data_IF_510494126785
#
_entry.id   IF_510494126785
#
_cell.length_a   1.000
_cell.length_b   1.000
_cell.length_c   1.000
_cell.angle_alpha   90.00
_cell.angle_beta   90.00
_cell.angle_gamma   90.00
#
_symmetry.space_group_name_H-M   'P 1'
#
loop_
_entity.id
_entity.type
_entity.pdbx_description
1 polymer ?
#
# COMPACT_ATOMS: atom_id res chain seq x y z
N UNK A 1 -30.10 8.76 -1.58
CA UNK A 1 -29.80 7.48 -2.09
C UNK A 1 -28.64 7.42 -2.43
N UNK A 2 -28.20 8.41 -3.39
CA UNK A 2 -27.01 8.57 -4.55
C UNK A 2 -25.66 9.02 -2.88
N UNK A 3 -25.86 10.17 -2.03
CA UNK A 3 -24.96 10.15 -0.90
C UNK A 3 -24.71 8.88 -0.02
N UNK A 4 -25.12 7.71 -0.14
CA UNK A 4 -25.04 6.66 0.31
C UNK A 4 -24.05 5.98 -0.12
N UNK A 5 -24.12 6.12 -1.33
CA UNK A 5 -22.93 5.72 -2.43
C UNK A 5 -21.45 6.38 -2.55
N UNK A 6 -21.50 7.68 -2.09
CA UNK A 6 -20.80 8.58 -2.09
C UNK A 6 -19.72 8.41 -0.82
N UNK A 7 -20.35 8.03 0.53
CA UNK A 7 -20.40 7.43 1.46
C UNK A 7 -19.33 6.32 1.64
N UNK A 8 -20.22 5.21 0.88
CA UNK A 8 -19.79 3.79 0.82
C UNK A 8 -18.33 4.13 -0.55
N UNK A 9 -18.07 4.77 -1.38
CA UNK A 9 -16.96 5.04 -2.25
C UNK A 9 -15.57 5.06 -1.08
N UNK A 10 -15.70 6.44 -0.43
CA UNK A 10 -14.91 6.63 0.80
C UNK A 10 -14.22 6.21 1.59
N UNK A 11 -15.35 5.02 2.14
CA UNK A 11 -15.22 4.03 3.19
C UNK A 11 -14.30 2.92 2.87
N UNK A 12 -15.10 2.52 1.02
CA UNK A 12 -13.89 1.10 0.76
C UNK A 12 -12.75 1.62 0.08
N UNK A 13 -12.44 3.26 -0.26
CA UNK A 13 -11.29 3.16 -0.34
C UNK A 13 -10.13 3.48 0.90
N UNK A 14 -11.00 4.02 1.90
CA UNK A 14 -10.41 4.20 2.81
C UNK A 14 -9.87 2.60 3.90
N UNK A 15 -10.74 1.83 3.51
CA UNK A 15 -10.75 0.27 4.43
C UNK A 15 -10.34 -0.46 3.44
N UNK A 16 -10.24 -0.08 2.55
CA UNK A 16 -9.18 -1.20 1.59
C UNK A 16 -7.61 -1.09 1.21
N UNK A 17 -7.24 0.33 1.33
CA UNK A 17 -6.03 0.79 1.61
C UNK A 17 -5.53 0.29 2.41
N UNK A 18 -6.30 0.89 3.82
CA UNK A 18 -5.57 0.50 5.44
C UNK A 18 -5.71 -1.16 5.46
N UNK A 19 -6.28 -1.84 4.93
CA UNK A 19 -6.48 -3.54 5.19
C UNK A 19 -5.27 -3.50 4.27
N UNK A 20 -4.52 -3.22 3.06
CA UNK A 20 -3.74 -3.15 2.34
C UNK A 20 -2.54 -3.46 3.08
N UNK A 21 -2.44 -2.07 3.50
CA UNK A 21 -1.20 -2.03 4.20
C UNK A 21 -0.93 -2.65 5.42
N UNK A 22 -1.73 -3.09 6.03
CA UNK A 22 -1.87 -3.89 6.98
C UNK A 22 -1.22 -5.38 6.63
N UNK A 23 -1.87 -5.71 5.88
CA UNK A 23 -1.57 -7.29 5.15
C UNK A 23 -0.06 -7.02 4.76
N UNK A 24 0.29 -6.01 3.85
CA UNK A 24 1.69 -5.76 3.09
C UNK A 24 3.25 -5.81 4.30
N UNK A 25 3.10 -4.64 5.25
CA UNK A 25 3.64 -4.52 6.27
C UNK A 25 3.78 -5.71 7.00
N UNK A 26 2.85 -6.47 7.45
CA UNK A 26 3.09 -7.70 8.69
C UNK A 26 3.85 -8.92 7.30
N UNK A 27 3.23 -8.72 6.31
CA UNK A 27 3.88 -10.17 5.18
C UNK A 27 5.67 -10.04 5.34
N UNK A 28 5.93 -8.39 5.09
CA UNK A 28 7.66 -8.21 5.32
C UNK A 28 7.85 -8.47 6.88
N UNK A 29 7.42 -7.88 8.07
CA UNK A 29 7.70 -8.03 8.93
C UNK A 29 7.58 -9.36 9.52
N UNK A 30 6.64 -10.33 9.31
CA UNK A 30 7.34 -11.94 9.58
C UNK A 30 8.30 -12.47 8.85
N UNK A 31 8.82 -12.01 7.65
CA UNK A 31 10.05 -12.11 6.93
C UNK A 31 11.42 -11.66 7.97
N UNK A 32 11.38 -9.92 8.05
CA UNK A 32 12.00 -9.73 8.91
C UNK A 32 12.18 -10.14 10.60
N UNK A 33 11.15 -10.98 11.00
CA UNK A 33 11.47 -11.37 12.33
C UNK A 33 12.13 -12.60 11.91
N UNK A 34 12.57 -13.58 11.01
CA UNK A 34 12.78 -14.48 10.56
C UNK A 34 14.48 -13.99 10.37
N UNK A 35 14.52 -12.96 9.76
CA UNK A 35 15.83 -12.51 9.32
C UNK A 35 16.55 -12.11 10.43
N UNK A 36 16.48 -11.19 11.45
CA UNK A 36 16.80 -11.25 12.56
C UNK A 36 17.62 -12.06 13.38
N UNK A 37 16.55 -13.42 13.05
CA UNK A 37 17.45 -14.76 13.86
C UNK A 37 18.62 -15.52 13.27
N UNK A 38 18.71 -15.03 12.00
CA UNK A 38 19.78 -15.66 11.42
C UNK A 38 21.46 -14.43 10.68
N UNK A 39 20.79 -13.22 11.11
CA UNK A 39 21.64 -12.60 10.76
C UNK A 39 21.24 -10.45 11.41
N UNK A 40 21.30 -10.33 12.36
CA UNK A 40 20.82 -9.50 13.10
C UNK A 40 21.95 -7.87 12.75
N UNK A 41 22.85 -8.36 12.17
CA UNK A 41 23.36 -6.78 11.49
C UNK A 41 23.24 -6.28 10.56
N UNK A 42 22.12 -6.54 9.95
CA UNK A 42 20.78 -6.13 8.99
C UNK A 42 19.75 -5.87 9.29
N UNK A 43 19.49 -5.58 10.46
CA UNK A 43 18.20 -5.59 11.14
C UNK A 43 17.77 -3.57 10.50
N UNK A 44 18.69 -2.48 9.75
CA UNK A 44 17.85 -1.69 9.31
C UNK A 44 17.31 -1.75 7.99
N UNK A 45 17.71 -2.73 7.47
CA UNK A 45 17.42 -3.15 6.07
C UNK A 45 15.90 -3.66 6.19
N UNK A 46 15.66 -4.63 6.80
CA UNK A 46 14.41 -5.55 7.20
C UNK A 46 13.29 -4.23 7.75
N UNK A 47 13.64 -3.29 8.39
CA UNK A 47 12.51 -2.46 8.95
C UNK A 47 12.32 -1.98 7.90
N UNK A 48 13.68 -1.14 6.91
CA UNK A 48 12.99 -0.22 5.44
C UNK A 48 12.11 -1.24 4.86
N UNK A 49 12.22 -2.19 4.40
CA UNK A 49 11.70 -2.97 3.83
C UNK A 49 10.30 -3.41 4.03
N UNK A 50 10.07 -3.67 5.72
CA UNK A 50 9.32 -3.70 5.65
C UNK A 50 8.09 -2.89 6.17
N UNK A 51 8.00 -1.52 5.89
CA UNK A 51 7.51 -0.30 6.24
C UNK A 51 6.97 0.16 4.79
N UNK A 52 7.81 -0.17 3.54
CA UNK A 52 7.46 0.18 2.14
C UNK A 52 5.71 0.02 2.32
N UNK A 53 5.09 -1.16 2.55
CA UNK A 53 3.57 -1.21 2.39
C UNK A 53 2.62 -0.06 2.82
N UNK A 54 3.25 0.55 3.81
CA UNK A 54 2.61 1.24 4.34
C UNK A 54 2.00 2.55 3.91
N UNK A 55 2.61 3.03 2.58
CA UNK A 55 2.25 4.22 1.90
C UNK A 55 0.75 4.16 1.36
N UNK A 56 0.76 2.99 1.10
CA UNK A 56 -0.59 2.84 0.42
C UNK A 56 -2.19 3.11 1.10
N UNK A 57 -1.72 2.89 2.28
CA UNK A 57 -2.82 3.30 3.27
C UNK A 57 -2.47 4.56 3.85
N UNK A 58 -1.80 5.41 3.56
CA UNK A 58 -1.92 7.07 3.51
C UNK A 58 -2.02 7.36 2.66
N UNK A 59 -1.92 6.68 1.01
CA UNK A 59 -2.75 7.29 -0.47
C UNK A 59 -4.10 7.45 -0.05
N UNK A 60 -4.82 6.37 0.32
CA UNK A 60 -6.33 6.19 0.76
C UNK A 60 -6.94 7.11 1.53
N UNK A 61 -5.85 7.00 2.75
CA UNK A 61 -6.57 8.28 3.64
C UNK A 61 -6.39 9.64 2.99
N UNK A 62 -5.43 10.21 2.46
CA UNK A 62 -5.38 11.62 1.56
C UNK A 62 -6.47 11.81 0.46
N UNK A 63 -6.80 10.64 0.01
CA UNK A 63 -7.70 10.51 -0.91
C UNK A 63 -8.72 10.79 -0.40
N UNK A 64 -9.29 10.18 1.24
CA UNK A 64 -10.26 10.18 1.66
C UNK A 64 -10.25 11.93 2.23
N UNK A 65 -9.52 12.65 2.91
CA UNK A 65 -9.43 13.79 3.15
C UNK A 65 -9.93 14.43 1.97
N UNK A 66 -9.25 14.48 0.92
CA UNK A 66 -9.29 15.12 -0.11
C UNK A 66 -10.67 15.13 -1.13
N UNK A 67 -10.77 13.99 -1.38
CA UNK A 67 -12.47 13.70 -1.91
C UNK A 67 -13.91 13.73 -1.43
N UNK A 68 -13.72 13.53 -0.16
CA UNK A 68 -15.16 14.17 0.74
C UNK A 68 -16.06 15.06 0.01
N UNK A 69 -15.56 15.87 -0.28
CA UNK A 69 -16.32 16.71 -0.66
C UNK A 69 -17.34 16.46 -1.94
N UNK A 70 -16.84 15.42 -2.77
CA UNK A 70 -17.75 14.92 -3.87
C UNK A 70 -18.46 14.15 -3.48
N UNK A 71 -19.42 14.08 -1.62
CA UNK A 71 -20.44 13.23 -1.11
C UNK A 71 -21.45 14.03 -2.04
N UNK A 72 -21.73 15.89 -2.09
CA UNK A 72 -22.41 16.66 -2.25
C UNK A 72 -22.63 17.05 -3.67
N UNK A 73 -21.27 16.97 -4.68
CA UNK A 73 -21.23 17.12 -5.90
C UNK A 73 -21.53 15.78 -6.75
N UNK A 74 -20.85 14.99 -6.60
CA UNK A 74 -20.50 13.98 -7.59
C UNK A 74 -20.76 12.54 -6.68
N UNK A 75 -21.84 11.95 -5.95
CA UNK A 75 -21.35 10.78 -4.98
C UNK A 75 -21.10 9.70 -5.58
N UNK A 76 -21.45 9.29 -7.25
CA UNK A 76 -21.80 8.21 -8.31
C UNK A 76 -20.38 8.21 -8.62
N UNK A 77 -19.80 9.14 -8.75
CA UNK A 77 -18.06 8.91 -9.50
C UNK A 77 -17.15 8.80 -8.25
N UNK A 78 -17.49 9.02 -7.16
CA UNK A 78 -16.92 9.28 -5.84
C UNK A 78 -16.99 7.28 -5.49
N UNK A 79 -18.05 6.92 -5.07
CA UNK A 79 -18.52 6.07 -5.25
C UNK A 79 -17.16 4.75 -6.55
N UNK A 80 -17.50 4.87 -7.62
CA UNK A 80 -16.09 4.30 -8.47
C UNK A 80 -15.28 4.09 -8.32
N UNK A 81 -14.69 5.40 -8.15
CA UNK A 81 -13.07 6.06 -7.67
C UNK A 81 -12.73 5.50 -6.61
N UNK A 82 -13.88 4.87 -5.34
CA UNK A 82 -13.60 4.58 -4.03
C UNK A 82 -13.13 3.20 -4.58
N UNK A 83 -14.21 2.70 -5.40
CA UNK A 83 -13.80 0.98 -5.54
C UNK A 83 -12.53 0.39 -6.08
N UNK A 84 -12.65 1.78 -8.07
CA UNK A 84 -11.17 1.41 -8.32
C UNK A 84 -9.91 1.57 -7.43
N UNK A 85 -10.09 3.18 -7.41
CA UNK A 85 -8.65 3.19 -6.13
C UNK A 85 -8.35 2.20 -4.95
N UNK A 86 -9.52 2.15 -4.16
CA UNK A 86 -9.78 0.69 -3.16
C UNK A 86 -8.78 -0.64 -3.47
N UNK A 87 -8.91 -0.64 -4.46
CA UNK A 87 -8.54 -2.07 -5.06
C UNK A 87 -7.07 -1.85 -5.87
N UNK A 88 -6.80 -0.97 -6.08
CA UNK A 88 -5.37 -0.88 -6.76
C UNK A 88 -4.52 -0.69 -5.01
N UNK A 89 -4.80 0.07 -4.35
CA UNK A 89 -3.92 0.40 -3.28
C UNK A 89 -3.89 -0.96 -2.35
N UNK A 90 -5.03 -1.50 -2.64
CA UNK A 90 -5.02 -3.55 -1.60
C UNK A 90 -3.87 -3.98 -2.20
N UNK A 91 -4.17 -4.38 -3.54
CA UNK A 91 -3.30 -5.12 -4.48
C UNK A 91 -2.02 -4.70 -4.22
N UNK A 92 -1.67 -3.71 -4.44
CA UNK A 92 -0.11 -2.54 -4.44
C UNK A 92 0.56 -3.40 -3.07
N UNK A 93 -0.21 -2.68 -2.03
CA UNK A 93 0.68 -2.95 -0.93
C UNK A 93 0.62 -4.05 -0.31
N UNK A 94 -0.07 -5.20 -0.63
CA UNK A 94 0.37 -7.08 -0.42
C UNK A 94 1.07 -7.59 -0.80
N UNK A 95 1.54 -7.32 -2.72
CA UNK A 95 2.31 -7.06 -3.78
C UNK A 95 3.56 -6.80 -3.33
N UNK A 96 3.78 -5.52 -2.90
CA UNK A 96 5.08 -4.62 -2.46
C UNK A 96 5.84 -5.52 -0.66
N UNK A 97 4.53 -5.94 -0.36
CA UNK A 97 4.81 -6.58 0.64
C UNK A 97 5.55 -8.13 0.68
N UNK A 98 4.85 -8.78 -0.30
CA UNK A 98 5.70 -10.02 -0.37
C UNK A 98 7.30 -10.07 -1.17
N UNK A 99 7.08 -8.62 -2.48
CA UNK A 99 8.79 -8.49 -2.66
C UNK A 99 9.05 -8.32 -1.50
N UNK A 100 8.86 -7.17 -0.65
CA UNK A 100 9.87 -6.57 0.25
C UNK A 100 10.46 -8.36 1.44
N UNK A 101 9.42 -9.13 1.42
CA UNK A 101 9.79 -10.39 2.34
C UNK A 101 10.44 -11.23 2.09
N UNK A 102 10.41 -11.55 0.51
CA UNK A 102 11.35 -11.89 -0.43
C UNK A 102 12.62 -11.65 -0.51
N UNK A 103 13.08 -9.82 -0.46
CA UNK A 103 14.43 -9.74 -0.57
C UNK A 103 14.65 -9.59 1.17
N UNK A 104 14.11 -9.16 2.41
CA UNK A 104 14.47 -9.57 3.16
C UNK A 104 15.27 -11.23 3.51
N UNK A 105 14.48 -11.89 3.19
CA UNK A 105 14.92 -13.24 2.87
C UNK A 105 16.24 -13.96 2.28
N UNK A 106 16.46 -12.93 1.51
CA UNK A 106 17.98 -13.16 0.57
C UNK A 106 19.03 -12.19 1.32
N UNK A 107 18.37 -11.31 2.06
CA UNK A 107 19.59 -10.25 2.68
C UNK A 107 20.15 -11.11 4.16
N UNK A 108 18.93 -11.52 4.36
CA UNK A 108 19.74 -12.44 5.71
C UNK A 108 20.17 -13.88 5.52
N UNK A 109 19.76 -14.55 4.42
CA UNK A 109 21.03 -15.40 3.92
C UNK A 109 22.74 -15.03 2.95
N UNK A 110 22.68 -13.54 3.10
CA UNK A 110 23.73 -13.09 3.08
C UNK A 110 24.01 -12.57 1.67
N UNK A 111 23.17 -12.40 0.34
CA UNK A 111 22.91 -11.75 -0.44
C UNK A 111 22.98 -10.24 -0.19
N UNK A 112 23.66 -9.69 -1.63
CA UNK A 112 23.53 -7.97 -1.30
C UNK A 112 22.38 -7.74 -2.64
N UNK A 113 21.35 -7.73 -2.32
CA UNK A 113 20.16 -7.42 -2.99
C UNK A 113 19.12 -6.33 -2.20
N UNK A 114 19.73 -5.69 -1.44
CA UNK A 114 19.17 -4.37 -0.63
C UNK A 114 18.46 -3.41 -2.36
N UNK A 115 19.42 -2.69 -2.80
CA UNK A 115 18.82 -1.93 -4.03
C UNK A 115 18.04 -2.80 -5.16
N UNK A 116 18.34 -3.80 -5.43
CA UNK A 116 17.14 -4.30 -6.20
C UNK A 116 15.95 -4.95 -5.54
N UNK A 117 15.63 -5.35 -4.35
CA UNK A 117 14.47 -5.20 -3.60
C UNK A 117 13.83 -4.30 -3.65
N UNK A 118 14.65 -2.66 -3.45
CA UNK A 118 13.90 -1.61 -3.31
C UNK A 118 13.35 -1.29 -4.73
N UNK A 119 13.94 -1.59 -6.03
CA UNK A 119 13.72 -1.24 -7.00
C UNK A 119 12.02 -1.95 -7.54
N UNK A 120 12.33 -3.20 -7.34
CA UNK A 120 11.20 -4.45 -7.15
C UNK A 120 9.90 -3.58 -6.72
N UNK A 121 10.24 -3.03 -4.92
CA UNK A 121 9.04 -3.20 -4.34
C UNK A 121 8.62 -1.31 -4.86
N UNK A 122 8.91 -0.54 -5.35
CA UNK A 122 8.84 0.32 -6.00
C UNK A 122 7.30 0.54 -7.23
N UNK A 123 7.56 -1.30 -7.91
CA UNK A 123 6.90 -1.13 -9.36
C UNK A 123 5.68 -1.33 -9.21
N UNK A 124 4.96 -2.11 -7.98
CA UNK A 124 3.70 -1.76 -7.58
C UNK A 124 2.87 -0.69 -6.96
N UNK A 125 4.04 -0.13 -6.10
CA UNK A 125 3.88 1.34 -5.82
C UNK A 125 3.64 2.68 -6.83
N UNK A 126 4.43 2.22 -7.82
CA UNK A 126 3.47 3.31 -8.93
C UNK A 126 2.66 3.09 -9.72
N UNK A 127 1.74 2.04 -9.46
CA UNK A 127 0.15 2.14 -10.01
C UNK A 127 -0.57 2.97 -8.98
N UNK A 128 -0.08 2.54 -7.71
CA UNK A 128 -0.93 2.74 -6.48
C UNK A 128 -1.08 4.64 -6.64
N UNK A 129 0.56 4.97 -6.84
CA UNK A 129 0.61 6.82 -7.21
C UNK A 129 -0.31 6.88 -8.41
N UNK A 130 -0.18 5.98 -9.38
CA UNK A 130 -0.87 6.51 -10.67
C UNK A 130 -2.57 7.06 -10.37
N UNK A 131 -3.12 5.27 -9.69
CA UNK A 131 -4.33 5.71 -9.24
C UNK A 131 -4.82 7.23 -8.34
N UNK A 132 -4.03 7.30 -7.10
CA UNK A 132 -3.96 8.49 -6.31
C UNK A 132 -4.17 9.27 -7.43
N UNK A 133 -3.19 10.02 -8.33
CA UNK A 133 -3.44 11.02 -8.64
C UNK A 133 -4.67 10.61 -10.30
N UNK A 134 -4.71 10.08 -10.57
CA UNK A 134 -5.94 9.97 -11.49
C UNK A 134 -7.26 10.14 -11.11
N UNK A 135 -7.34 9.43 -9.64
CA UNK A 135 -8.56 9.67 -8.81
C UNK A 135 -8.72 11.20 -8.67
N UNK A 136 -7.39 12.55 -8.05
CA UNK A 136 -7.62 13.22 -7.76
C UNK A 136 -7.70 14.55 -8.58
N UNK A 137 -7.78 14.31 -10.11
CA UNK A 137 -7.74 14.92 -11.09
C UNK A 137 -9.09 14.94 -12.02
N UNK A 138 -9.93 13.83 -11.25
CA UNK A 138 -11.50 13.08 -12.02
C UNK A 138 -12.27 14.05 -11.08
#
# INVERSE_FOLDING_TARGET
MEQILGYLGLGLMLGLSGVGSAFGTTIAANAAEGGLKKNSEKSSAYMILSALPATQGLYGFVAFLMMKGLIETNPILLFGLGIGMGIVFLLSAIRQGQTAANGIANIAAGHDVMTNTMIYCALPEFYAILALVAGLMA
#
